data_IF_184637343794
#
_entry.id   IF_184637343794
#
_cell.length_a   1.000
_cell.length_b   1.000
_cell.length_c   1.000
_cell.angle_alpha   90.00
_cell.angle_beta   90.00
_cell.angle_gamma   90.00
#
_symmetry.space_group_name_H-M   'P 1'
#
loop_
_entity.id
_entity.type
_entity.pdbx_description
1 polymer ?
#
# COMPACT_ATOMS: atom_id res chain seq x y z
N UNK A 1 24.94 20.29 -8.48
CA UNK A 1 26.02 19.91 -8.29
C UNK A 1 26.63 20.42 -6.90
N UNK A 2 25.01 19.23 -6.13
CA UNK A 2 25.89 19.60 -4.65
C UNK A 2 25.55 18.29 -3.86
N UNK A 3 27.37 17.62 -2.78
CA UNK A 3 26.64 16.57 -2.64
C UNK A 3 25.83 16.33 -1.16
N UNK A 4 24.79 15.55 -1.10
CA UNK A 4 24.92 15.58 0.57
C UNK A 4 25.22 14.28 0.96
N UNK A 5 26.28 14.62 2.27
CA UNK A 5 26.72 13.35 2.98
C UNK A 5 25.73 12.92 3.87
N UNK A 6 25.84 11.85 4.50
CA UNK A 6 24.93 11.15 5.72
C UNK A 6 25.97 10.87 6.66
N UNK A 7 25.65 11.85 7.36
CA UNK A 7 26.37 11.94 9.08
C UNK A 7 25.44 10.80 10.12
N UNK A 8 26.15 9.51 9.92
CA UNK A 8 25.66 8.87 11.03
C UNK A 8 26.65 8.56 11.96
N UNK A 9 25.83 9.36 13.58
CA UNK A 9 26.49 9.61 14.67
C UNK A 9 26.23 8.12 15.45
N UNK A 10 26.92 7.49 15.74
CA UNK A 10 26.50 6.10 16.27
C UNK A 10 26.63 6.51 17.47
N UNK A 11 25.30 6.37 18.82
CA UNK A 11 25.52 6.44 20.10
C UNK A 11 26.19 5.34 20.76
N UNK A 12 26.88 5.85 21.48
CA UNK A 12 27.75 5.30 22.39
C UNK A 12 27.14 4.99 23.91
N UNK A 13 26.79 3.24 23.65
CA UNK A 13 26.09 2.90 25.16
C UNK A 13 27.02 2.54 25.97
N UNK A 14 27.71 3.02 27.04
CA UNK A 14 28.73 2.57 28.33
C UNK A 14 27.85 2.89 29.15
N UNK A 15 27.31 1.83 30.29
CA UNK A 15 26.47 2.55 32.02
C UNK A 15 26.08 1.40 32.30
N UNK A 16 27.04 0.02 32.54
CA UNK A 16 26.59 -1.35 33.46
C UNK A 16 26.46 -0.48 35.28
N UNK A 17 25.89 -0.20 35.40
CA UNK A 17 25.34 -0.45 37.07
C UNK A 17 25.14 -1.67 37.92
N UNK A 18 26.04 -2.58 38.21
CA UNK A 18 25.74 -3.65 39.12
C UNK A 18 25.01 -3.13 40.19
N UNK A 19 24.27 -3.38 41.29
CA UNK A 19 23.85 -3.45 42.00
C UNK A 19 23.05 -4.88 42.85
N UNK A 20 23.88 -5.19 44.00
CA UNK A 20 24.62 -6.45 44.70
C UNK A 20 23.23 -6.81 45.28
N UNK A 21 23.15 -8.36 45.02
CA UNK A 21 21.71 -8.91 45.59
C UNK A 21 21.90 -9.03 47.35
N UNK A 22 20.69 -9.20 47.70
CA UNK A 22 19.70 -10.10 48.71
C UNK A 22 19.08 -10.92 48.48
N UNK A 23 19.48 -11.72 48.81
CA UNK A 23 18.44 -13.65 48.96
C UNK A 23 17.56 -13.28 50.56
N UNK A 24 16.49 -12.99 49.97
CA UNK A 24 15.71 -13.88 51.20
C UNK A 24 14.49 -14.22 50.71
N UNK A 25 14.10 -15.21 50.89
CA UNK A 25 12.92 -16.82 50.74
C UNK A 25 12.19 -15.80 50.19
N UNK A 26 10.98 -16.28 49.21
CA UNK A 26 9.71 -16.47 48.74
C UNK A 26 9.25 -17.58 47.89
N UNK A 27 9.14 -18.61 48.98
CA UNK A 27 9.09 -19.90 48.37
C UNK A 27 7.84 -20.34 48.77
N UNK A 28 6.41 -20.07 48.76
CA UNK A 28 5.01 -20.20 48.79
C UNK A 28 4.34 -19.39 47.87
N UNK A 29 4.86 -18.27 46.84
CA UNK A 29 3.58 -17.57 46.38
C UNK A 29 3.44 -18.61 45.19
N UNK A 30 4.12 -19.32 44.07
CA UNK A 30 4.48 -19.50 42.80
C UNK A 30 3.36 -20.83 42.31
N UNK A 31 2.72 -21.25 43.57
CA UNK A 31 1.31 -22.18 43.39
C UNK A 31 0.20 -21.74 42.84
N UNK A 32 0.05 -20.37 43.01
CA UNK A 32 -1.17 -19.57 42.72
C UNK A 32 -1.94 -19.16 41.41
N UNK A 33 -0.24 -18.94 40.19
CA UNK A 33 -0.44 -18.74 39.50
C UNK A 33 -0.43 -19.18 38.69
N UNK A 34 -0.29 -20.22 38.39
CA UNK A 34 -0.38 -21.42 37.40
C UNK A 34 -2.05 -21.25 36.74
N UNK A 35 -2.83 -21.18 37.36
CA UNK A 35 -3.97 -21.77 36.76
C UNK A 35 -4.73 -20.68 36.25
N UNK A 36 -4.49 -19.60 35.76
CA UNK A 36 -4.91 -18.28 35.26
C UNK A 36 -4.89 -18.63 33.62
N UNK A 37 -4.28 -19.15 33.14
CA UNK A 37 -3.60 -18.95 31.81
C UNK A 37 -4.36 -20.23 30.85
N UNK A 38 -5.54 -20.82 31.63
CA UNK A 38 -6.04 -21.64 30.91
C UNK A 38 -7.08 -21.26 30.00
N UNK A 39 -6.98 -20.33 28.98
CA UNK A 39 -7.97 -19.87 28.20
C UNK A 39 -8.77 -21.12 27.36
N UNK A 40 -9.80 -21.62 27.59
CA UNK A 40 -10.86 -22.40 26.58
C UNK A 40 -9.76 -22.07 25.69
N UNK A 41 -9.18 -23.47 25.37
CA UNK A 41 -9.02 -23.25 23.68
C UNK A 41 -10.56 -22.75 23.14
N UNK A 42 -10.54 -21.54 22.04
CA UNK A 42 -11.56 -21.05 21.78
C UNK A 42 -11.50 -22.40 20.02
N UNK A 43 -12.11 -23.44 20.09
CA UNK A 43 -12.65 -24.47 18.95
C UNK A 43 -12.15 -23.04 17.77
N UNK A 44 -11.79 -23.55 16.35
CA UNK A 44 -11.75 -22.38 15.75
C UNK A 44 -13.23 -22.40 15.13
N UNK A 45 -13.63 -21.59 15.61
CA UNK A 45 -15.16 -20.67 14.67
C UNK A 45 -14.98 -21.14 13.00
N UNK A 46 -15.32 -22.17 12.42
CA UNK A 46 -15.14 -22.23 11.18
C UNK A 46 -16.20 -21.42 10.70
N UNK A 47 -15.21 -20.13 9.97
CA UNK A 47 -16.11 -18.79 9.50
C UNK A 47 -16.85 -19.39 8.09
N UNK A 48 -18.10 -19.84 8.07
CA UNK A 48 -18.98 -20.71 6.86
C UNK A 48 -18.40 -19.56 5.77
N UNK A 49 -18.04 -20.88 4.91
CA UNK A 49 -17.46 -20.65 3.27
C UNK A 49 -16.83 -19.19 2.93
N UNK A 50 -15.53 -19.39 3.56
CA UNK A 50 -14.44 -18.95 3.01
C UNK A 50 -14.23 -19.74 1.02
N UNK A 51 -14.87 -20.17 0.77
CA UNK A 51 -14.03 -20.57 -0.66
C UNK A 51 -12.59 -20.70 -0.74
N UNK A 52 -11.66 -21.50 -0.31
CA UNK A 52 -10.46 -21.59 -0.52
C UNK A 52 -10.44 -21.25 -1.53
N UNK A 53 -10.35 -20.12 -2.23
CA UNK A 53 -9.77 -19.95 -3.77
C UNK A 53 -8.44 -19.99 -3.56
N UNK A 54 -8.02 -20.65 -4.40
CA UNK A 54 -7.07 -20.79 -4.66
C UNK A 54 -5.87 -19.64 -4.91
N UNK A 55 -5.27 -19.37 -3.89
CA UNK A 55 -4.58 -17.99 -3.95
C UNK A 55 -3.23 -17.67 -4.74
N UNK A 56 -3.29 -18.85 -5.42
CA UNK A 56 -1.85 -19.64 -5.84
C UNK A 56 -2.17 -18.94 -7.69
N UNK A 57 -1.41 -18.20 -8.09
CA UNK A 57 -1.30 -17.99 -9.30
C UNK A 57 -0.55 -18.67 -10.19
N UNK A 58 -0.06 -19.21 -11.13
CA UNK A 58 1.34 -19.13 -11.85
C UNK A 58 1.20 -19.23 -13.01
N UNK A 59 2.07 -18.37 -13.66
CA UNK A 59 2.07 -17.94 -15.52
C UNK A 59 3.59 -17.63 -15.91
N UNK A 60 3.57 -18.16 -17.31
CA UNK A 60 5.25 -18.05 -18.00
C UNK A 60 4.49 -16.95 -18.70
N UNK A 61 3.82 -16.26 -18.80
CA UNK A 61 3.67 -14.90 -19.45
C UNK A 61 3.65 -13.39 -19.01
N UNK A 62 2.93 -13.88 -17.69
CA UNK A 62 2.98 -12.42 -17.25
C UNK A 62 2.34 -13.00 -16.07
N UNK A 63 2.02 -11.69 -15.32
CA UNK A 63 1.09 -11.79 -13.70
C UNK A 63 0.71 -10.37 -13.63
N UNK A 64 -0.44 -10.12 -12.78
CA UNK A 64 -0.82 -9.23 -12.12
C UNK A 64 -1.63 -9.25 -10.71
N UNK A 65 -1.46 -8.80 -9.75
CA UNK A 65 -1.44 -9.02 -8.53
C UNK A 65 -1.86 -7.75 -8.17
N UNK A 66 -3.16 -7.60 -7.15
CA UNK A 66 -4.10 -6.28 -6.70
C UNK A 66 -5.00 -7.01 -5.55
N UNK A 67 -5.08 -5.88 -4.63
CA UNK A 67 -6.21 -6.03 -3.89
C UNK A 67 -7.96 -6.77 -4.58
N UNK A 68 -8.05 -5.83 -5.68
CA UNK A 68 -8.83 -5.64 -6.45
C UNK A 68 -8.80 -6.53 -7.16
N UNK A 69 -10.01 -7.56 -7.28
CA UNK A 69 -10.31 -8.23 -8.60
C UNK A 69 -10.59 -7.45 -10.28
N UNK A 70 -11.36 -6.61 -9.94
CA UNK A 70 -11.42 -6.21 -11.30
C UNK A 70 -10.44 -5.04 -11.36
N UNK A 71 -9.59 -4.43 -10.97
CA UNK A 71 -8.35 -3.68 -11.27
C UNK A 71 -6.98 -4.50 -11.61
N UNK A 72 -7.06 -5.71 -11.06
CA UNK A 72 -6.00 -7.01 -11.71
C UNK A 72 -6.96 -7.41 -12.85
N UNK A 73 -7.63 -7.76 -13.50
CA UNK A 73 -8.58 -8.10 -14.86
C UNK A 73 -8.20 -6.95 -15.61
N UNK A 74 -8.49 -5.68 -15.29
CA UNK A 74 -7.95 -4.21 -15.99
C UNK A 74 -6.19 -4.69 -16.30
N UNK A 75 -5.51 -4.89 -15.17
CA UNK A 75 -3.67 -4.86 -15.80
C UNK A 75 -3.94 -6.43 -16.64
N UNK A 76 -4.23 -7.39 -15.82
CA UNK A 76 -4.44 -8.32 -17.01
C UNK A 76 -4.83 -8.57 -18.74
N UNK A 77 -5.33 -7.50 -18.42
CA UNK A 77 -6.36 -7.10 -20.14
C UNK A 77 -5.19 -5.91 -20.77
N UNK A 78 -4.69 -5.40 -20.51
CA UNK A 78 -3.49 -4.86 -21.14
C UNK A 78 -2.20 -5.54 -21.43
N UNK A 79 -1.85 -6.81 -20.42
CA UNK A 79 -0.80 -7.61 -20.96
C UNK A 79 -1.38 -8.40 -21.83
N UNK A 80 -2.50 -9.04 -21.87
CA UNK A 80 -2.98 -10.12 -23.06
C UNK A 80 -2.83 -8.39 -24.46
N UNK A 81 -3.23 -7.81 -24.43
CA UNK A 81 -3.24 -6.52 -25.42
C UNK A 81 -1.64 -6.39 -26.23
N UNK A 82 -0.80 -6.61 -25.62
CA UNK A 82 0.42 -6.71 -25.88
C UNK A 82 1.22 -5.48 -25.08
N UNK A 83 1.11 -4.82 -23.96
CA UNK A 83 1.28 -4.03 -23.04
C UNK A 83 2.52 -5.01 -22.26
N UNK A 84 2.95 -3.84 -21.69
CA UNK A 84 4.14 -4.38 -20.79
C UNK A 84 3.63 -4.52 -19.34
N UNK A 85 4.60 -5.01 -18.41
CA UNK A 85 4.95 -4.96 -17.37
C UNK A 85 4.19 -3.32 -16.57
N UNK A 86 4.72 -1.90 -17.26
CA UNK A 86 4.36 -0.95 -16.62
C UNK A 86 3.16 -0.29 -17.07
N UNK A 87 2.97 -0.82 -18.35
CA UNK A 87 1.30 -0.77 -18.90
C UNK A 87 0.14 -1.53 -17.74
N UNK A 88 0.75 -2.46 -17.62
CA UNK A 88 -0.59 -3.22 -16.63
C UNK A 88 -0.36 -2.94 -15.39
N UNK A 89 0.38 -2.23 -14.82
CA UNK A 89 0.60 -1.73 -13.51
C UNK A 89 0.11 -0.29 -12.98
N UNK A 90 -0.03 0.49 -14.32
CA UNK A 90 -1.00 1.73 -14.48
C UNK A 90 -2.21 1.61 -14.78
N UNK A 91 -2.68 0.49 -15.95
CA UNK A 91 -3.82 0.01 -15.88
C UNK A 91 -4.40 -0.62 -14.70
N UNK A 92 -4.17 -1.50 -13.61
CA UNK A 92 -4.68 -2.13 -12.79
C UNK A 92 -4.89 -0.86 -11.15
N UNK A 93 -3.67 0.32 -11.46
CA UNK A 93 -3.53 1.14 -10.20
C UNK A 93 -4.69 2.29 -10.32
N UNK A 94 -5.11 2.43 -11.95
CA UNK A 94 -6.27 3.29 -12.25
C UNK A 94 -7.85 2.17 -11.85
N UNK A 95 -7.66 1.49 -12.21
CA UNK A 95 -8.44 -0.23 -11.48
C UNK A 95 -9.22 -0.34 -10.42
N UNK A 96 -7.95 0.21 -9.88
CA UNK A 96 -7.79 0.38 -8.05
C UNK A 96 -8.50 1.63 -7.55
N UNK A 97 -8.22 2.67 -8.21
CA UNK A 97 -9.14 3.52 -7.50
C UNK A 97 -10.48 3.97 -8.58
N UNK A 98 -11.04 2.94 -9.35
CA UNK A 98 -12.32 2.74 -9.70
C UNK A 98 -13.25 1.92 -8.04
N UNK A 99 -12.17 0.64 -8.34
CA UNK A 99 -12.65 -0.60 -7.53
C UNK A 99 -12.80 -0.05 -6.00
N UNK A 100 -11.81 0.21 -5.39
CA UNK A 100 -11.44 0.56 -4.22
C UNK A 100 -11.09 2.09 -4.28
N UNK A 101 -11.90 3.15 -4.08
CA UNK A 101 -12.10 4.45 -4.13
C UNK A 101 -11.41 5.02 -2.23
N UNK A 102 -11.65 4.56 -1.27
CA UNK A 102 -11.62 4.84 0.09
C UNK A 102 -10.06 4.30 0.01
N UNK A 103 -9.41 3.46 -0.62
CA UNK A 103 -7.82 3.18 -0.32
C UNK A 103 -6.88 3.25 -1.42
N UNK A 104 -7.16 3.80 -2.38
CA UNK A 104 -6.87 4.02 -3.56
C UNK A 104 -6.98 5.11 -4.61
N UNK A 105 -8.40 5.76 -4.20
CA UNK A 105 -8.43 6.71 -4.98
C UNK A 105 -7.83 7.81 -5.43
N UNK A 106 -7.83 8.31 -6.73
CA UNK A 106 -7.04 9.49 -7.35
C UNK A 106 -6.39 10.67 -7.12
N UNK A 107 -7.31 11.15 -5.40
CA UNK A 107 -7.24 12.28 -4.41
C UNK A 107 -5.92 11.73 -3.72
N UNK A 108 -4.99 10.93 -3.93
CA UNK A 108 -3.78 10.37 -2.93
C UNK A 108 -2.26 10.40 -3.68
N UNK A 109 -1.70 9.85 -2.92
CA UNK A 109 -0.19 9.64 -3.38
C UNK A 109 0.47 8.16 -4.38
N UNK A 110 0.97 8.54 -4.93
CA UNK A 110 1.72 6.85 -5.10
C UNK A 110 3.24 6.91 -5.45
N UNK A 111 3.44 5.52 -5.10
CA UNK A 111 4.51 5.40 -5.09
C UNK A 111 5.18 4.13 -6.25
N UNK A 112 5.77 4.13 -6.74
CA UNK A 112 6.32 3.09 -7.86
C UNK A 112 7.87 2.53 -7.78
N UNK A 113 7.85 1.12 -8.06
CA UNK A 113 9.70 0.87 -8.53
C UNK A 113 8.98 -0.55 -9.54
N UNK A 114 10.23 -0.04 -10.19
CA UNK A 114 9.90 -1.03 -11.63
C UNK A 114 11.43 -1.36 -11.76
N UNK A 115 11.61 -2.44 -12.11
CA UNK A 115 12.56 -3.19 -12.02
C UNK A 115 13.26 -3.76 -13.90
N UNK A 116 13.52 -3.44 -13.92
CA UNK A 116 13.98 -3.64 -15.43
C UNK A 116 15.22 -5.25 -15.61
N UNK A 117 15.34 -6.06 -16.86
CA UNK A 117 15.19 -6.97 -17.23
C UNK A 117 17.25 -7.17 -17.09
N UNK A 118 17.52 -5.69 -17.13
CA UNK A 118 19.13 -5.34 -17.00
C UNK A 118 19.41 -5.56 -15.73
N UNK A 119 18.54 -5.17 -14.79
CA UNK A 119 18.99 -5.33 -13.31
C UNK A 119 18.93 -3.97 -13.06
N UNK A 120 18.58 -3.19 -13.58
CA UNK A 120 18.16 -1.73 -12.88
C UNK A 120 16.49 -1.78 -12.60
N UNK A 121 16.98 -1.04 -11.62
CA UNK A 121 15.59 -0.32 -10.92
C UNK A 121 15.48 1.41 -10.92
N UNK A 122 14.03 1.60 -11.30
CA UNK A 122 13.96 2.95 -11.33
C UNK A 122 13.02 3.05 -10.15
N UNK A 123 12.94 4.51 -9.43
CA UNK A 123 11.64 4.84 -8.53
C UNK A 123 11.06 6.01 -8.97
N UNK A 124 9.61 5.71 -9.12
CA UNK A 124 8.96 7.48 -8.77
C UNK A 124 8.10 7.49 -7.56
N UNK A 125 8.44 8.59 -7.22
CA UNK A 125 7.78 8.97 -6.05
C UNK A 125 6.33 10.12 -6.25
N UNK A 126 5.81 9.84 -6.20
CA UNK A 126 4.91 10.89 -6.45
C UNK A 126 3.35 11.13 -5.10
N UNK A 127 4.29 11.31 -3.80
CA UNK A 127 3.27 12.05 -2.65
C UNK A 127 2.82 12.80 -2.93
N UNK A 128 1.76 13.14 -1.97
CA UNK A 128 1.21 14.68 -2.02
C UNK A 128 2.29 15.64 -1.91
N UNK A 129 2.13 16.78 -2.47
CA UNK A 129 2.61 17.80 -1.94
C UNK A 129 2.25 18.97 -1.27
N UNK A 130 3.14 19.42 -0.54
CA UNK A 130 2.47 20.95 -0.11
C UNK A 130 1.99 22.05 -1.39
N UNK A 131 1.10 22.97 -1.51
CA UNK A 131 0.89 24.41 -2.10
C UNK A 131 2.40 24.90 -2.30
N UNK A 132 2.64 25.23 -3.35
CA UNK A 132 3.95 26.56 -3.37
C UNK A 132 3.47 27.38 -2.75
N UNK A 133 2.57 27.87 -1.67
CA UNK A 133 2.24 29.23 -1.91
C UNK A 133 1.65 29.24 -0.07
N UNK A 134 2.34 28.00 0.46
CA UNK A 134 1.84 27.52 1.92
C UNK A 134 3.37 28.15 2.85
N UNK A 135 2.56 28.99 3.67
CA UNK A 135 3.45 29.72 4.53
C UNK A 135 3.15 28.55 6.15
N UNK A 136 3.49 28.15 6.35
CA UNK A 136 3.69 27.64 7.80
C UNK A 136 3.70 28.57 8.88
N UNK A 137 4.48 29.61 8.59
CA UNK A 137 4.07 30.67 10.16
C UNK A 137 2.83 31.45 10.16
N UNK A 138 2.16 31.12 8.99
CA UNK A 138 0.88 31.94 8.89
C UNK A 138 -0.28 30.54 9.48
N UNK A 139 -0.20 29.27 8.81
CA UNK A 139 -1.32 28.51 8.93
C UNK A 139 -1.68 28.77 10.22
N UNK A 140 -3.13 29.20 10.62
CA UNK A 140 -3.44 28.29 11.90
C UNK A 140 -3.73 26.64 11.67
N UNK A 141 -3.41 25.93 13.18
CA UNK A 141 -4.19 24.91 12.82
C UNK A 141 -5.45 24.45 12.78
N UNK A 142 -5.33 23.41 11.65
CA UNK A 142 -7.36 23.13 11.37
C UNK A 142 -7.47 21.35 10.91
N UNK A 143 -8.29 21.29 11.64
CA UNK A 143 -9.04 19.90 11.37
C UNK A 143 -9.19 19.35 10.24
N UNK A 144 -9.74 20.35 9.45
CA UNK A 144 -10.12 19.72 8.23
C UNK A 144 -10.07 21.12 7.22
N UNK A 145 -11.23 20.88 5.92
CA UNK A 145 -11.40 21.80 5.46
C UNK A 145 -9.86 22.25 4.13
N UNK A 146 -10.24 23.23 3.80
CA UNK A 146 -9.22 23.10 1.89
C UNK A 146 -7.57 23.54 2.79
N UNK A 147 -7.45 24.20 3.79
CA UNK A 147 -6.04 23.99 4.42
C UNK A 147 -5.22 23.04 4.74
N UNK A 148 -6.21 21.46 4.64
CA UNK A 148 -5.73 20.45 5.06
C UNK A 148 -4.86 19.75 3.97
N UNK A 149 -5.88 19.82 2.88
CA UNK A 149 -5.79 19.07 1.67
C UNK A 149 -4.68 19.29 0.97
N UNK A 150 -3.34 18.26 1.03
CA UNK A 150 -2.42 17.80 0.01
C UNK A 150 -2.53 17.96 -1.06
N UNK A 151 -1.50 18.39 -2.53
CA UNK A 151 -1.78 18.38 -4.08
C UNK A 151 -1.67 16.61 -4.07
N UNK A 152 -2.67 16.37 -5.03
CA UNK A 152 -2.84 14.91 -5.09
C UNK A 152 -1.79 14.88 -6.08
N UNK A 153 -0.71 13.48 -5.63
CA UNK A 153 0.24 12.88 -6.59
C UNK A 153 0.06 12.19 -7.60
N UNK A 154 -1.09 11.30 -7.03
CA UNK A 154 -1.53 9.45 -8.03
C UNK A 154 -1.64 10.03 -9.55
N UNK A 155 -1.86 10.37 -10.37
CA UNK A 155 -2.49 10.92 -11.25
C UNK A 155 -1.35 11.20 -12.45
N UNK A 156 -0.57 12.10 -11.31
CA UNK A 156 0.98 12.37 -11.98
C UNK A 156 1.95 11.78 -12.15
N UNK A 157 1.97 10.67 -11.17
CA UNK A 157 3.00 9.52 -11.09
C UNK A 157 2.95 8.55 -11.81
N UNK A 158 1.55 8.06 -12.17
CA UNK A 158 1.01 7.03 -12.98
C UNK A 158 1.19 7.40 -14.49
N UNK A 159 1.08 8.94 -15.08
CA UNK A 159 1.40 9.24 -16.25
C UNK A 159 2.74 9.21 -16.39
N UNK A 160 3.95 9.74 -15.00
CA UNK A 160 5.46 9.76 -15.31
C UNK A 160 5.88 8.18 -15.37
N UNK A 161 5.22 7.13 -14.76
CA UNK A 161 5.59 5.55 -14.62
C UNK A 161 5.39 5.14 -16.54
N UNK A 162 4.09 5.72 -16.77
CA UNK A 162 3.98 5.18 -18.29
C UNK A 162 4.42 5.50 -19.06
N UNK A 163 5.47 7.44 -19.30
CA UNK A 163 5.76 7.90 -20.29
C UNK A 163 7.41 7.65 -20.26
N UNK A 164 7.91 6.98 -19.15
CA UNK A 164 9.30 6.47 -18.86
C UNK A 164 9.39 4.92 -19.00
N UNK A 165 8.37 4.26 -19.19
CA UNK A 165 8.38 2.51 -19.40
C UNK A 165 7.06 2.09 -20.23
N UNK A 166 5.94 2.69 -20.31
CA UNK A 166 5.19 1.94 -21.04
C UNK A 166 5.21 1.99 -22.05
N UNK A 167 4.60 1.17 -23.18
CA UNK A 167 4.24 0.60 -24.52
C UNK A 167 3.54 0.97 -25.40
N UNK A 168 2.04 0.75 -24.57
CA UNK A 168 0.95 1.25 -25.44
C UNK A 168 0.43 2.64 -25.33
N UNK A 169 -0.79 3.37 -25.93
CA UNK A 169 -0.94 4.47 -25.98
C UNK A 169 -1.48 4.66 -25.09
N UNK A 170 -1.53 5.54 -24.02
CA UNK A 170 -2.27 6.28 -22.91
C UNK A 170 -3.55 5.86 -22.36
N UNK A 171 -4.39 6.32 -23.35
CA UNK A 171 -5.50 6.13 -23.91
C UNK A 171 -6.21 4.37 -23.92
N UNK A 172 -5.64 3.83 -24.23
CA UNK A 172 -5.78 2.31 -24.50
C UNK A 172 -5.19 1.75 -22.83
N UNK A 173 -4.03 1.95 -21.89
CA UNK A 173 -3.99 1.87 -20.78
C UNK A 173 -5.17 2.25 -19.65
N UNK A 174 -5.26 3.30 -20.01
CA UNK A 174 -6.81 3.83 -18.95
C UNK A 174 -7.98 3.17 -19.16
N UNK A 175 -8.24 2.97 -20.14
CA UNK A 175 -9.77 2.67 -21.32
C UNK A 175 -10.46 1.05 -20.12
N UNK A 176 -9.56 0.33 -19.89
CA UNK A 176 -10.28 -0.80 -18.93
C UNK A 176 -10.65 -0.30 -17.53
N UNK A 177 -10.34 1.05 -16.88
CA UNK A 177 -10.60 1.48 -15.99
C UNK A 177 -11.71 2.65 -15.61
N UNK A 178 -11.59 2.84 -17.00
CA UNK A 178 -12.92 4.06 -17.59
C UNK A 178 -14.35 3.10 -18.34
N UNK A 179 -13.94 1.70 -18.93
CA UNK A 179 -15.42 1.03 -18.48
C UNK A 179 -15.65 0.68 -17.52
N UNK A 180 -14.89 0.22 -16.48
CA UNK A 180 -15.65 -0.09 -15.23
C UNK A 180 -16.01 0.60 -14.31
N UNK A 181 -15.88 2.20 -14.63
CA UNK A 181 -16.60 3.34 -13.94
C UNK A 181 -18.06 3.69 -14.67
N UNK A 182 -17.60 3.38 -16.15
CA UNK A 182 -19.16 3.74 -16.88
C UNK A 182 -20.16 2.18 -16.46
N UNK A 183 -19.61 1.07 -16.54
CA UNK A 183 -20.88 -0.19 -16.34
C UNK A 183 -21.07 -0.29 -14.87
N UNK A 184 -20.13 -0.06 -14.20
CA UNK A 184 -20.16 -0.12 -12.59
C UNK A 184 -20.03 -1.83 -12.92
N UNK A 185 -19.53 -1.85 -11.13
CA UNK A 185 -18.96 -3.50 -10.91
C UNK A 185 -19.86 -3.98 -9.15
N UNK A 186 -19.64 -5.13 -9.27
CA UNK A 186 -20.21 -5.73 -7.45
C UNK A 186 -18.75 -5.47 -6.95
N UNK A 187 -19.59 -4.30 -5.74
CA UNK A 187 -18.57 -4.08 -4.53
C UNK A 187 -18.15 -5.24 -3.82
N UNK A 188 -16.72 -5.17 -3.20
CA UNK A 188 -16.18 -6.09 -2.38
C UNK A 188 -17.43 -5.82 -1.16
N UNK A 189 -17.70 -6.87 -0.11
CA UNK A 189 -18.23 -6.49 1.27
C UNK A 189 -17.35 -5.52 2.00
N UNK A 190 -16.24 -5.23 2.08
CA UNK A 190 -15.41 -4.63 2.48
C UNK A 190 -15.36 -3.36 1.98
N UNK A 191 -15.05 -3.18 0.84
CA UNK A 191 -15.38 -1.59 0.73
C UNK A 191 -16.66 -0.93 0.41
N UNK A 192 -17.77 -1.82 0.43
CA UNK A 192 -19.60 -1.59 0.77
C UNK A 192 -19.41 -1.28 2.24
N UNK A 193 -18.73 -1.75 2.70
CA UNK A 193 -18.66 -1.36 4.35
C UNK A 193 -18.29 -0.02 4.93
N UNK A 194 -17.03 0.13 4.17
CA UNK A 194 -16.12 1.56 3.73
C UNK A 194 -17.01 2.56 3.48
N UNK A 195 -18.19 2.67 2.74
CA UNK A 195 -18.90 3.99 1.82
C UNK A 195 -19.55 3.63 3.07
N UNK A 196 -20.53 2.87 3.36
CA UNK A 196 -21.88 3.08 4.01
C UNK A 196 -21.67 3.56 5.76
#
# INVERSE_FOLDING_TARGET
>A
MSEIRPDVQAADSTGVGRRRSSTRPLLVFSLVLAAACQNPAEEPTTSPGHDSLERVAVSTQGMVVSSSRPATRAGAEILASGGNAVDAAVAAAFGLAVAEPTQSGLGGRTQALVWHPTGEAAGVDATTEVPAGYDPSQAEPAEDGYSVIAIPGTVAGLARVHREGGRLPWPEVIGPALRLAESGFPLSPGEAARIN
#
